data_IF_832474746350
#
_entry.id   IF_832474746350
#
_cell.length_a   1.000
_cell.length_b   1.000
_cell.length_c   1.000
_cell.angle_alpha   90.00
_cell.angle_beta   90.00
_cell.angle_gamma   90.00
#
_symmetry.space_group_name_H-M   'P 1'
#
loop_
_entity.id
_entity.type
_entity.pdbx_description
1 polymer ?
#
# COMPACT_ATOMS: atom_id res chain seq x y z
N UNK A 1 -1.12 -20.96 -15.44
CA UNK A 1 -1.47 -20.44 -13.88
C UNK A 1 -1.02 -19.27 -12.96
N UNK A 2 -1.84 -18.84 -11.91
CA UNK A 2 -1.55 -17.69 -11.39
C UNK A 2 -0.35 -17.94 -10.24
N UNK A 3 0.66 -17.20 -10.11
CA UNK A 3 1.81 -17.17 -9.30
C UNK A 3 2.40 -16.27 -8.42
N UNK A 4 2.83 -16.49 -7.62
CA UNK A 4 3.80 -15.39 -6.90
C UNK A 4 5.25 -15.25 -7.02
N UNK A 5 6.01 -14.64 -7.32
CA UNK A 5 7.06 -14.16 -7.79
C UNK A 5 7.81 -13.38 -6.59
N UNK A 6 9.23 -14.21 -6.00
CA UNK A 6 9.67 -13.15 -4.92
C UNK A 6 10.14 -12.80 -5.25
N UNK A 7 10.74 -11.07 -5.23
CA UNK A 7 11.47 -10.41 -5.53
C UNK A 7 12.44 -9.88 -4.28
N UNK A 8 12.43 -10.03 -3.30
CA UNK A 8 13.26 -9.87 -2.17
C UNK A 8 14.70 -10.74 -2.37
N UNK A 9 15.90 -10.15 -2.61
CA UNK A 9 16.93 -10.93 -2.70
C UNK A 9 17.31 -11.94 -1.57
N UNK A 10 16.40 -12.03 -0.36
CA UNK A 10 16.80 -13.10 0.54
C UNK A 10 16.21 -14.54 0.44
N UNK A 11 15.03 -14.33 -0.66
CA UNK A 11 14.02 -15.41 -0.83
C UNK A 11 14.47 -15.06 -2.73
N UNK A 12 15.14 -14.76 -3.30
CA UNK A 12 15.42 -14.54 -4.84
C UNK A 12 15.25 -16.32 -5.71
N UNK A 13 13.77 -15.97 -6.45
CA UNK A 13 13.71 -16.83 -7.55
C UNK A 13 12.82 -17.91 -6.59
N UNK A 14 12.60 -17.93 -5.52
CA UNK A 14 11.52 -18.65 -5.12
C UNK A 14 9.75 -18.72 -6.28
N UNK A 15 9.12 -19.01 -6.75
CA UNK A 15 8.18 -19.32 -7.07
C UNK A 15 6.92 -20.11 -6.71
N UNK A 16 5.86 -19.72 -6.35
CA UNK A 16 4.78 -19.87 -5.69
C UNK A 16 3.44 -20.21 -6.82
N UNK A 17 3.33 -21.51 -6.74
CA UNK A 17 1.66 -21.90 -7.30
C UNK A 17 0.85 -21.32 -6.91
N UNK A 18 -0.02 -20.67 -7.33
CA UNK A 18 -1.79 -20.54 -6.85
C UNK A 18 -2.76 -21.34 -6.45
N UNK A 19 -2.65 -22.76 -6.21
CA UNK A 19 -3.51 -23.59 -6.12
C UNK A 19 -4.46 -23.75 -5.23
N UNK A 20 -5.55 -23.61 -5.44
CA UNK A 20 -6.78 -23.79 -4.52
C UNK A 20 -7.34 -23.10 -3.98
N UNK A 21 -8.66 -22.96 -3.38
CA UNK A 21 -9.36 -21.81 -3.05
C UNK A 21 -8.99 -20.84 -1.78
N UNK A 22 -8.10 -21.41 -0.96
CA UNK A 22 -7.65 -20.73 -0.29
C UNK A 22 -5.90 -21.05 0.07
N UNK A 23 -5.34 -20.11 0.30
CA UNK A 23 -4.19 -20.12 0.67
C UNK A 23 -3.30 -19.51 2.08
N UNK A 24 -2.68 -19.88 3.01
CA UNK A 24 -2.18 -19.09 3.91
C UNK A 24 -0.47 -18.93 3.57
N UNK A 25 -0.33 -17.64 4.39
CA UNK A 25 0.93 -17.19 3.96
C UNK A 25 1.61 -16.66 4.98
N UNK A 26 2.45 -16.37 5.32
CA UNK A 26 2.66 -16.45 6.90
C UNK A 26 4.84 -17.16 7.08
N UNK A 27 5.02 -16.75 8.38
CA UNK A 27 6.51 -16.83 8.81
C UNK A 27 6.06 -18.45 9.21
N UNK A 28 5.10 -18.96 9.93
CA UNK A 28 5.01 -20.99 10.20
C UNK A 28 5.09 -21.50 9.54
N UNK A 29 5.43 -22.51 9.37
CA UNK A 29 5.81 -23.60 8.22
C UNK A 29 4.48 -24.13 8.35
N UNK A 30 3.44 -24.03 9.02
CA UNK A 30 1.97 -24.56 8.49
C UNK A 30 1.18 -23.87 7.68
N UNK A 31 1.87 -22.34 6.81
CA UNK A 31 1.45 -21.82 5.82
C UNK A 31 1.55 -22.32 4.51
N UNK A 32 0.84 -22.42 3.90
CA UNK A 32 0.93 -22.78 2.50
C UNK A 32 2.36 -22.23 1.47
N UNK A 33 2.24 -20.97 1.85
CA UNK A 33 3.58 -20.18 2.05
C UNK A 33 4.18 -19.67 2.77
N UNK A 34 5.08 -20.69 3.22
CA UNK A 34 6.11 -19.70 4.27
C UNK A 34 7.23 -19.02 3.74
N UNK A 35 7.11 -18.05 4.51
CA UNK A 35 8.05 -17.05 4.34
C UNK A 35 9.16 -16.48 6.03
N UNK A 36 9.94 -17.30 5.79
CA UNK A 36 11.09 -17.20 7.05
C UNK A 36 11.53 -16.01 7.06
N UNK A 37 10.75 -14.94 7.59
CA UNK A 37 11.16 -13.19 7.53
C UNK A 37 10.58 -12.70 8.78
N UNK A 38 11.43 -11.90 10.13
CA UNK A 38 10.79 -11.78 10.86
C UNK A 38 9.91 -10.27 11.04
N UNK A 39 9.81 -9.79 10.06
CA UNK A 39 8.40 -9.03 9.16
C UNK A 39 7.22 -9.28 9.29
N UNK A 40 7.34 -10.50 9.06
CA UNK A 40 6.01 -11.75 8.35
C UNK A 40 6.03 -12.35 10.03
N UNK A 41 4.22 -12.08 9.87
CA UNK A 41 3.53 -12.92 11.31
C UNK A 41 3.16 -13.65 11.00
N UNK A 42 3.08 -14.84 11.88
CA UNK A 42 3.25 -15.89 12.33
C UNK A 42 1.86 -16.61 11.28
N UNK A 43 0.74 -16.01 10.95
CA UNK A 43 -0.26 -16.79 9.98
C UNK A 43 -0.49 -15.09 9.59
N UNK A 44 0.24 -14.33 8.59
CA UNK A 44 0.46 -12.79 7.91
C UNK A 44 -0.94 -12.74 7.43
N UNK A 45 -1.63 -13.05 6.20
CA UNK A 45 -2.06 -13.20 5.26
C UNK A 45 -2.81 -14.30 4.79
N UNK A 46 -3.90 -14.31 3.81
CA UNK A 46 -4.26 -15.15 2.98
C UNK A 46 -5.01 -14.86 1.69
N UNK A 47 -4.45 -15.71 0.66
CA UNK A 47 -4.81 -15.27 -0.39
C UNK A 47 -6.36 -16.54 -0.91
N UNK A 48 -7.21 -15.94 -1.47
CA UNK A 48 -8.56 -16.20 -1.67
C UNK A 48 -8.62 -16.47 -2.86
N UNK A 49 -9.45 -17.57 -3.63
CA UNK A 49 -10.26 -17.49 -4.72
C UNK A 49 -10.95 -16.98 -4.48
N UNK A 50 -11.89 -16.05 -5.19
CA UNK A 50 -13.36 -15.55 -5.44
C UNK A 50 -13.74 -15.58 -6.56
N UNK A 51 -14.74 -16.24 -7.20
CA UNK A 51 -15.31 -16.80 -8.24
C UNK A 51 -13.90 -17.26 -9.68
N UNK A 52 -13.51 -16.20 -10.10
CA UNK A 52 -12.29 -16.04 -11.12
C UNK A 52 -10.64 -15.56 -10.84
N UNK A 53 -10.57 -15.07 -9.93
CA UNK A 53 -9.98 -13.97 -9.27
C UNK A 53 -9.40 -13.48 -8.06
N UNK A 54 -8.13 -13.97 -7.76
CA UNK A 54 -7.52 -14.25 -6.49
C UNK A 54 -7.43 -12.76 -5.87
N UNK A 55 -8.10 -13.21 -4.48
CA UNK A 55 -7.71 -11.71 -3.29
C UNK A 55 -7.13 -11.86 -2.09
N UNK A 56 -6.12 -11.15 -1.90
CA UNK A 56 -5.71 -11.08 -0.41
C UNK A 56 -5.95 -10.91 0.40
N UNK A 57 -6.10 -11.03 1.70
CA UNK A 57 -7.12 -10.83 2.91
C UNK A 57 -6.21 -10.75 4.11
N UNK A 58 -5.33 -9.49 4.65
CA UNK A 58 -4.62 -9.37 5.81
C UNK A 58 -5.18 -10.31 7.40
N UNK A 59 -4.72 -10.69 7.99
CA UNK A 59 -5.17 -11.33 9.31
C UNK A 59 -4.07 -10.66 10.37
N UNK A 60 -4.48 -9.46 10.21
CA UNK A 60 -4.19 -8.20 11.34
C UNK A 60 -2.91 -8.44 11.50
N UNK A 61 -2.35 -8.19 10.96
CA UNK A 61 -0.61 -8.72 10.88
C UNK A 61 0.16 -7.30 11.19
N UNK A 62 1.20 -7.82 12.14
CA UNK A 62 1.87 -6.75 12.69
C UNK A 62 2.13 -5.36 12.17
N UNK A 63 2.70 -5.94 10.67
CA UNK A 63 3.36 -4.70 9.90
C UNK A 63 2.44 -4.46 8.92
N UNK A 64 0.90 -5.47 8.19
CA UNK A 64 0.31 -4.85 7.89
C UNK A 64 0.73 -5.50 5.96
N UNK A 65 0.17 -5.89 5.61
CA UNK A 65 -0.07 -6.24 3.55
C UNK A 65 -0.35 -5.02 2.62
N UNK A 66 0.33 -5.24 2.09
CA UNK A 66 0.50 -3.83 0.99
C UNK A 66 0.16 -4.44 -0.20
N UNK A 67 -0.63 -3.42 -1.07
CA UNK A 67 -0.34 -3.66 -2.37
C UNK A 67 -0.01 -2.44 -3.19
N UNK A 68 0.40 -2.56 -4.23
CA UNK A 68 1.14 -1.42 -4.75
C UNK A 68 1.67 -0.44 -3.66
N UNK A 69 1.73 -0.95 -2.62
CA UNK A 69 2.10 0.61 -1.77
C UNK A 69 1.32 0.85 -0.59
N UNK A 70 -0.25 0.30 -1.20
CA UNK A 70 -0.81 1.12 -0.20
C UNK A 70 -1.36 -0.58 0.85
N UNK A 71 -1.02 0.09 1.99
CA UNK A 71 -2.45 -0.89 3.05
C UNK A 71 -3.64 -1.22 2.62
N UNK A 72 -3.52 -2.72 2.59
CA UNK A 72 -4.98 -3.16 2.78
C UNK A 72 -5.30 -4.09 3.50
N UNK A 73 -6.49 -4.25 3.95
CA UNK A 73 -7.25 -5.33 4.85
C UNK A 73 -7.55 -6.36 3.62
N UNK A 74 -8.08 -6.06 2.56
CA UNK A 74 -8.66 -7.21 1.36
C UNK A 74 -8.16 -6.48 0.01
N UNK A 75 -8.42 -6.68 -0.66
CA UNK A 75 -7.88 -6.64 -2.30
C UNK A 75 -7.64 -7.51 -3.35
N UNK A 76 -8.80 -7.30 -4.73
CA UNK A 76 -8.59 -8.62 -5.11
C UNK A 76 -7.06 -7.91 -5.84
N UNK A 77 -6.49 -9.06 -6.38
CA UNK A 77 -5.59 -8.96 -6.70
C UNK A 77 -5.34 -9.22 -8.42
N UNK A 78 -4.19 -8.20 -9.04
CA UNK A 78 -4.57 -7.86 -10.82
C UNK A 78 -2.93 -7.92 -11.09
N UNK A 79 -2.88 -8.88 -12.13
CA UNK A 79 -2.06 -8.84 -13.34
C UNK A 79 -0.79 -8.06 -12.95
N UNK A 80 0.42 -8.15 -12.27
CA UNK A 80 1.66 -7.28 -12.08
C UNK A 80 1.38 -6.48 -10.79
N UNK A 81 0.90 -7.02 -10.41
CA UNK A 81 0.28 -6.30 -8.67
C UNK A 81 1.53 -6.69 -8.04
N UNK A 82 1.85 -5.74 -7.13
CA UNK A 82 3.24 -6.01 -6.23
C UNK A 82 2.51 -6.24 -4.48
N UNK A 83 2.72 -7.55 -4.37
CA UNK A 83 2.33 -7.54 -2.94
C UNK A 83 3.17 -7.88 -2.42
N UNK A 84 3.49 -6.52 -0.79
CA UNK A 84 4.04 -6.75 0.35
C UNK A 84 3.44 -7.33 1.40
N UNK A 85 4.54 -8.62 1.90
CA UNK A 85 4.26 -8.94 3.35
C UNK A 85 5.04 -8.56 4.24
N UNK A 86 4.93 -7.27 4.75
CA UNK A 86 5.83 -6.86 5.91
C UNK A 86 6.86 -5.75 5.11
N UNK A 87 8.20 -6.88 4.86
CA UNK A 87 9.42 -6.37 3.84
C UNK A 87 9.85 -6.83 2.98
N UNK A 88 9.15 -8.26 2.55
CA UNK A 88 8.84 -9.04 1.59
C UNK A 88 7.85 -8.65 0.60
N UNK A 89 8.54 -8.31 -0.60
CA UNK A 89 7.63 -8.39 -1.95
C UNK A 89 7.69 -9.28 -2.66
N UNK A 90 6.49 -9.65 -3.19
CA UNK A 90 5.86 -10.47 -4.31
C UNK A 90 5.30 -10.25 -5.52
N UNK A 91 5.64 -10.29 -6.83
CA UNK A 91 5.45 -9.86 -8.06
C UNK A 91 3.91 -11.26 -8.33
N UNK A 92 2.41 -10.53 -8.07
CA UNK A 92 1.21 -11.47 -8.65
C UNK A 92 1.61 -11.17 -10.34
N UNK A 93 2.11 -12.68 -10.55
CA UNK A 93 1.54 -12.84 -12.25
C UNK A 93 0.59 -13.86 -12.75
N UNK A 94 -0.63 -13.26 -12.86
CA UNK A 94 -1.60 -13.86 -13.78
C UNK A 94 -1.28 -13.80 -15.09
N UNK A 95 -1.45 -15.21 -15.67
CA UNK A 95 -1.33 -15.79 -17.37
C UNK A 95 -3.38 -15.16 -17.59
N UNK A 96 -3.63 -15.59 -16.48
CA UNK A 96 -5.41 -15.08 -16.87
C UNK A 96 -5.56 -13.38 -16.51
N UNK A 97 -5.24 -12.69 -17.63
CA UNK A 97 -5.97 -11.87 -18.27
C UNK A 97 -7.19 -11.83 -17.79
N UNK A 98 -8.27 -11.58 -16.19
CA UNK A 98 -9.50 -11.20 -16.74
C UNK A 98 -10.17 -10.56 -17.82
N UNK A 99 -10.70 -11.36 -18.63
CA UNK A 99 -11.24 -10.82 -19.72
C UNK A 99 -11.37 -9.13 -19.52
N UNK A 100 -10.15 -8.09 -20.37
CA UNK A 100 -10.40 -6.80 -19.67
C UNK A 100 -12.03 -6.08 -20.21
N UNK A 101 -12.73 -6.25 -18.77
CA UNK A 101 -14.32 -5.38 -18.72
C UNK A 101 -14.46 -4.69 -19.97
N UNK A 102 -15.03 -5.25 -20.95
CA UNK A 102 -15.08 -4.48 -22.55
C UNK A 102 -15.58 -3.04 -22.17
N UNK A 103 -14.55 -2.26 -22.29
CA UNK A 103 -14.76 -0.77 -22.18
C UNK A 103 -15.99 -0.76 -23.43
N UNK A 104 -16.70 -0.10 -22.21
CA UNK A 104 -18.44 -0.13 -23.05
C UNK A 104 -18.08 0.44 -24.33
N UNK A 105 -18.51 -0.32 -25.82
CA UNK A 105 -18.37 -0.29 -26.91
C UNK A 105 -19.22 1.20 -26.87
N UNK A 106 -18.39 2.08 -27.37
CA UNK A 106 -19.22 3.70 -27.17
C UNK A 106 -20.57 3.02 -28.52
N UNK A 107 -21.77 2.14 -28.56
CA UNK A 107 -22.43 2.81 -29.46
C UNK A 107 -23.48 3.82 -28.60
N UNK A 108 -22.91 5.28 -29.30
CA UNK A 108 -23.55 6.21 -29.86
C UNK A 108 -22.21 6.91 -30.60
N UNK A 109 -22.30 6.41 -32.27
CA UNK A 109 -22.51 7.14 -33.49
C UNK A 109 -23.13 8.47 -33.00
N UNK A 110 -22.39 9.50 -32.36
CA UNK A 110 -23.13 10.54 -32.61
C UNK A 110 -22.70 11.31 -33.93
N UNK A 111 -23.96 11.39 -34.65
CA UNK A 111 -24.37 11.69 -35.73
C UNK A 111 -24.15 13.23 -35.77
N UNK A 112 -22.81 13.55 -36.25
CA UNK A 112 -22.10 14.62 -36.38
C UNK A 112 -23.40 15.69 -37.70
N UNK A 113 -23.82 16.59 -37.08
CA UNK A 113 -24.55 17.45 -37.80
C UNK A 113 -24.20 18.71 -38.03
N UNK A 114 -23.33 18.85 -38.77
CA UNK A 114 -22.76 19.52 -39.35
C UNK A 114 -23.56 21.36 -39.03
N UNK A 115 -23.03 21.69 -37.97
CA UNK A 115 -22.98 23.39 -37.41
C UNK A 115 -21.98 24.20 -38.27
N UNK A 116 -22.26 24.56 -39.44
CA UNK A 116 -21.11 25.65 -39.77
C UNK A 116 -20.50 26.30 -39.04
N UNK A 117 -19.37 26.98 -38.89
CA UNK A 117 -18.89 28.09 -38.42
C UNK A 117 -19.54 29.67 -37.72
N UNK A 118 -19.18 29.55 -36.35
CA UNK A 118 -19.31 31.04 -36.34
C UNK A 118 -17.70 31.50 -34.93
N UNK A 119 -16.59 32.41 -35.69
CA UNK A 119 -16.35 32.71 -34.81
C UNK A 119 -15.47 32.47 -33.68
N UNK A 120 -13.97 32.30 -33.52
CA UNK A 120 -13.09 32.49 -32.26
C UNK A 120 -13.17 34.29 -32.00
N UNK A 121 -13.40 34.64 -31.01
CA UNK A 121 -13.63 36.09 -30.64
C UNK A 121 -11.99 36.37 -29.73
N UNK A 122 -11.28 37.07 -29.90
CA UNK A 122 -9.51 37.31 -30.38
C UNK A 122 -9.19 37.56 -28.60
N UNK A 123 -10.04 37.40 -27.44
CA UNK A 123 -10.03 37.62 -25.98
C UNK A 123 -9.76 36.31 -25.11
N UNK A 124 -9.37 35.18 -25.44
CA UNK A 124 -9.21 34.27 -24.60
C UNK A 124 -8.01 34.42 -23.56
N UNK A 125 -8.32 35.53 -22.81
CA UNK A 125 -6.35 35.69 -21.62
C UNK A 125 -7.09 34.60 -20.76
N UNK A 126 -6.33 33.50 -20.53
CA UNK A 126 -6.63 32.43 -19.41
C UNK A 126 -6.97 32.86 -17.49
N UNK A 127 -8.05 33.20 -18.02
CA UNK A 127 -8.22 34.04 -16.45
C UNK A 127 -9.01 32.61 -15.61
N UNK A 128 -8.10 31.72 -15.20
CA UNK A 128 -8.79 30.66 -14.47
C UNK A 128 -8.96 31.32 -12.67
N UNK A 129 -10.06 31.77 -12.41
CA UNK A 129 -10.47 31.99 -11.01
C UNK A 129 -10.39 31.33 -9.65
N UNK A 130 -9.71 30.16 -10.27
CA UNK A 130 -10.03 28.91 -9.09
C UNK A 130 -8.23 29.04 -7.89
N UNK A 131 -8.48 28.94 -6.60
CA UNK A 131 -7.33 28.79 -5.96
C UNK A 131 -6.65 27.44 -6.15
N UNK A 132 -5.31 27.67 -6.61
CA UNK A 132 -4.93 26.49 -6.45
C UNK A 132 -4.51 25.86 -4.84
N UNK A 133 -5.12 24.79 -4.78
CA UNK A 133 -5.71 23.64 -3.66
C UNK A 133 -4.21 23.34 -3.19
N UNK A 134 -3.93 23.89 -2.17
CA UNK A 134 -2.89 23.39 -1.02
C UNK A 134 -2.25 21.70 -1.07
N UNK A 135 -1.28 21.54 -1.08
CA UNK A 135 -0.09 20.61 -0.71
C UNK A 135 -0.47 19.78 0.27
N UNK A 136 -1.43 19.19 1.04
CA UNK A 136 -1.20 19.34 2.70
C UNK A 136 -0.85 17.68 3.12
N UNK A 137 0.51 18.26 4.16
CA UNK A 137 0.69 16.86 5.07
C UNK A 137 2.23 16.65 5.30
N UNK A 138 3.22 17.35 5.07
CA UNK A 138 4.54 17.15 5.16
C UNK A 138 4.88 17.03 6.81
N UNK A 139 4.35 15.97 7.20
CA UNK A 139 4.65 15.03 8.69
C UNK A 139 6.09 15.55 9.30
N UNK A 140 6.31 16.89 9.42
CA UNK A 140 7.70 16.85 9.59
C UNK A 140 7.60 17.87 11.51
N UNK A 141 6.68 18.17 11.83
CA UNK A 141 6.32 18.40 13.47
C UNK A 141 6.20 17.50 14.09
N UNK A 142 5.46 16.30 13.78
CA UNK A 142 5.55 15.31 14.77
C UNK A 142 7.25 14.59 15.83
N UNK A 143 8.03 14.83 14.93
CA UNK A 143 9.59 14.79 15.46
C UNK A 143 9.94 15.64 16.61
N UNK A 144 9.25 17.02 16.22
CA UNK A 144 10.03 18.37 16.99
C UNK A 144 9.16 17.99 18.08
N UNK A 145 7.79 17.61 18.80
CA UNK A 145 7.12 17.78 20.05
C UNK A 145 7.84 16.40 21.06
N UNK A 146 8.31 15.05 19.85
CA UNK A 146 9.24 14.20 20.66
C UNK A 146 10.27 14.49 21.28
N UNK A 147 11.00 15.36 20.18
CA UNK A 147 12.47 15.88 21.33
C UNK A 147 12.30 16.28 21.81
N UNK A 148 11.30 17.43 22.09
CA UNK A 148 11.05 18.50 23.35
C UNK A 148 10.61 18.13 24.50
N UNK A 149 9.36 17.09 24.70
CA UNK A 149 9.23 15.90 25.60
C UNK A 149 10.51 15.24 26.24
N UNK A 150 11.58 14.77 25.51
CA UNK A 150 13.03 13.96 25.79
C UNK A 150 13.71 14.82 26.50
N UNK A 151 13.63 16.18 26.26
CA UNK A 151 14.78 16.76 27.12
C UNK A 151 14.03 17.59 28.23
N UNK A 152 12.47 17.56 28.31
CA UNK A 152 11.87 18.08 29.76
C UNK A 152 12.18 16.74 30.94
N UNK A 153 12.13 15.66 30.23
CA UNK A 153 11.81 14.19 31.54
C UNK A 153 13.26 14.29 31.69
N UNK A 154 14.47 14.09 30.98
CA UNK A 154 15.74 14.22 31.24
C UNK A 154 16.19 15.52 32.23
N UNK A 155 15.85 16.55 31.92
CA UNK A 155 16.20 18.37 32.80
C UNK A 155 15.50 17.68 34.08
N UNK A 156 14.35 17.57 34.21
CA UNK A 156 13.66 17.16 35.64
C UNK A 156 14.07 15.80 36.26
N UNK A 157 14.75 14.95 35.79
CA UNK A 157 15.15 13.79 36.43
C UNK A 157 16.63 14.53 37.05
N UNK A 158 17.33 15.04 35.78
CA UNK A 158 18.29 15.48 36.20
C UNK A 158 18.50 16.65 37.92
N UNK A 159 17.74 17.35 37.65
CA UNK A 159 17.24 18.77 38.84
C UNK A 159 16.65 17.86 40.04
N UNK A 160 15.93 16.69 39.80
CA UNK A 160 15.47 15.93 41.16
C UNK A 160 16.74 15.31 41.97
N UNK A 161 17.47 14.45 41.13
CA UNK A 161 19.11 14.38 41.69
C UNK A 161 20.32 15.09 42.19
N UNK A 162 20.50 15.88 41.07
CA UNK A 162 21.12 17.36 41.62
C UNK A 162 20.64 17.77 43.21
N UNK A 163 19.09 17.87 43.14
CA UNK A 163 19.23 18.54 44.59
C UNK A 163 19.23 17.31 45.66
N UNK A 164 18.84 15.91 45.24
CA UNK A 164 19.22 14.55 46.49
C UNK A 164 20.49 14.73 46.57
N UNK A 165 21.74 14.68 45.47
CA UNK A 165 23.21 15.35 46.02
C UNK A 165 23.61 16.35 46.79
N UNK A 166 22.58 17.46 47.22
CA UNK A 166 23.14 18.80 47.28
C UNK A 166 22.33 19.02 48.74
N UNK A 167 21.66 18.12 49.41
CA UNK A 167 21.12 18.12 50.74
C UNK A 167 21.96 17.37 51.64
N UNK A 168 22.60 18.30 52.48
CA UNK A 168 23.42 17.54 53.53
C UNK A 168 22.86 16.90 54.80
N UNK A 169 23.52 16.12 55.16
CA UNK A 169 23.05 15.24 56.34
C UNK A 169 22.22 15.92 57.51
#
# INVERSE_FOLDING_TARGET
MPRLIVQSQEFAGKVFELSGPTLSIGRLPDNALHIDHNSVSGHHAEILLDDKDYKVKDLDSTNGTRVNGERIAEQKLRRNDIVRFGNIELLYDSEFAAPAQALPEPSARVSLSSSASQGRPASFTNSSPFPKGQTSGSKKWLFALLALALVAVGGVGYYVFALFLSTPA
#
